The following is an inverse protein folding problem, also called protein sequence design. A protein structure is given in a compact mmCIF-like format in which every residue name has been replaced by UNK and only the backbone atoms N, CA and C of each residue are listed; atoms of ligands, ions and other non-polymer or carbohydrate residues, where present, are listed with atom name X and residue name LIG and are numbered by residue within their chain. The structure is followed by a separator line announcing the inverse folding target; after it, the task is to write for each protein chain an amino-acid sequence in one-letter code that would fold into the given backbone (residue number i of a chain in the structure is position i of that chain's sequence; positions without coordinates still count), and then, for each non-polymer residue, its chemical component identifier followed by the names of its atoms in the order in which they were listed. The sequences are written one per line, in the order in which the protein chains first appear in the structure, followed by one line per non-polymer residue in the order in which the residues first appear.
data_IF_157863349796
#
_entry.id   IF_157863349796
#
_cell.length_a   1.000
_cell.length_b   1.000
_cell.length_c   1.000
_cell.angle_alpha   90.00
_cell.angle_beta   90.00
_cell.angle_gamma   90.00
#
_symmetry.space_group_name_H-M   'P 1'
#
loop_
_entity.id
_entity.type
_entity.pdbx_description
1 polymer ?
#
# COMPACT_ATOMS: atom_id res chain seq x y z
N UNK A 1 -29.01 -13.95 1.44
CA UNK A 1 -28.20 -12.95 2.08
C UNK A 1 -26.71 -13.33 2.07
N UNK A 2 -25.87 -13.37 1.12
CA UNK A 2 -24.45 -13.74 0.56
C UNK A 2 -23.98 -12.58 1.20
N UNK A 3 -22.75 -12.62 2.49
CA UNK A 3 -22.19 -11.94 2.80
C UNK A 3 -20.33 -11.71 2.14
N UNK A 4 -20.04 -10.75 1.67
CA UNK A 4 -18.59 -10.96 1.11
C UNK A 4 -17.69 -10.79 2.08
N UNK A 5 -17.12 -11.64 2.54
CA UNK A 5 -16.35 -11.87 3.59
C UNK A 5 -14.86 -12.39 2.81
N UNK A 6 -14.97 -10.58 1.82
CA UNK A 6 -13.12 -11.17 1.10
C UNK A 6 -12.02 -10.18 1.46
N UNK A 7 -12.11 -9.62 2.56
CA UNK A 7 -10.74 -9.08 3.59
C UNK A 7 -10.50 -9.42 4.77
N UNK A 8 -11.73 -10.37 5.29
CA UNK A 8 -10.92 -10.60 7.04
C UNK A 8 -9.87 -11.18 6.69
N UNK A 9 -8.80 -10.94 7.62
CA UNK A 9 -7.32 -11.68 7.52
C UNK A 9 -6.62 -11.48 6.58
N UNK A 10 -6.38 -10.77 5.40
CA UNK A 10 -5.78 -10.09 3.96
C UNK A 10 -5.09 -9.19 4.63
N UNK A 11 -5.39 -8.62 5.30
CA UNK A 11 -4.69 -6.95 5.84
C UNK A 11 -4.83 -7.17 6.83
N UNK A 12 -3.61 -6.55 7.82
CA UNK A 12 -3.62 -6.93 9.44
C UNK A 12 -2.48 -5.33 9.21
N UNK A 13 -2.82 -4.65 10.30
CA UNK A 13 -1.58 -3.50 10.62
C UNK A 13 -1.47 -3.77 12.29
N UNK A 14 -0.49 -4.26 12.91
CA UNK A 14 -0.09 -4.31 14.30
C UNK A 14 1.33 -3.94 14.41
N UNK A 15 1.17 -3.43 15.68
CA UNK A 15 2.88 -2.84 16.25
C UNK A 15 4.00 -2.15 14.90
N UNK A 16 3.33 -1.28 13.93
CA UNK A 16 3.36 -0.73 13.06
C UNK A 16 3.80 -1.47 11.46
N UNK A 17 3.69 -2.77 11.76
CA UNK A 17 4.11 -3.73 10.43
C UNK A 17 2.33 -3.87 9.73
N UNK A 18 2.66 -3.64 8.69
CA UNK A 18 1.20 -3.73 7.91
C UNK A 18 1.61 -5.22 7.21
N UNK A 19 1.09 -6.31 7.42
CA UNK A 19 1.07 -7.41 6.91
C UNK A 19 -0.05 -7.43 5.86
N UNK A 20 0.26 -8.11 5.00
CA UNK A 20 -1.21 -8.20 3.37
C UNK A 20 -1.05 -9.51 2.81
N UNK A 21 -1.78 -10.05 2.65
CA UNK A 21 -1.61 -11.09 1.68
C UNK A 21 -2.31 -10.94 0.31
N UNK A 22 -1.57 -11.32 -0.78
CA UNK A 22 -2.15 -11.48 -2.20
C UNK A 22 -2.19 -13.05 -2.38
N UNK A 23 -2.47 -13.19 -3.69
CA UNK A 23 -2.78 -14.60 -4.84
C UNK A 23 -2.32 -14.25 -5.88
N UNK A 24 -1.25 -14.80 -5.74
CA UNK A 24 -0.13 -14.63 -6.98
C UNK A 24 -0.40 -16.35 -7.82
N UNK A 25 -0.84 -16.38 -8.91
CA UNK A 25 -0.75 -17.55 -10.02
C UNK A 25 -1.26 -18.53 -8.94
N UNK A 26 -2.45 -18.41 -8.43
CA UNK A 26 -3.39 -19.72 -7.26
C UNK A 26 -2.59 -19.84 -6.25
N UNK A 27 -1.23 -18.88 -5.71
CA UNK A 27 -0.54 -19.04 -4.70
C UNK A 27 -0.70 -17.96 -3.18
N UNK A 28 -0.70 -18.53 -2.47
CA UNK A 28 -0.89 -16.78 -1.25
C UNK A 28 0.59 -16.72 -1.00
N UNK A 29 1.13 -15.39 -0.98
CA UNK A 29 2.21 -14.65 -0.93
C UNK A 29 1.79 -13.60 0.33
N UNK A 30 2.35 -13.42 1.35
CA UNK A 30 1.82 -12.39 2.81
C UNK A 30 3.26 -11.95 2.42
N UNK A 31 2.94 -10.42 2.39
CA UNK A 31 4.36 -9.24 2.72
C UNK A 31 3.94 -8.39 4.21
N UNK A 32 5.17 -8.58 4.36
CA UNK A 32 5.13 -7.76 6.33
C UNK A 32 5.95 -6.95 5.43
N UNK A 33 5.19 -5.56 5.98
CA UNK A 33 6.01 -3.80 5.50
C UNK A 33 5.73 -3.11 6.74
N UNK A 34 7.33 -2.57 7.17
CA UNK A 34 7.67 -1.99 8.57
C UNK A 34 8.39 -0.47 7.86
N UNK A 35 7.81 0.40 8.27
CA UNK A 35 8.48 2.02 8.21
C UNK A 35 10.09 1.82 8.82
N UNK A 36 11.13 2.15 8.07
CA UNK A 36 12.65 2.23 9.17
C UNK A 36 13.19 3.86 9.35
N UNK A 37 12.49 4.36 8.57
CA UNK A 37 13.14 5.92 8.64
C UNK A 37 11.83 7.25 8.82
N UNK A 38 12.69 8.04 8.97
CA UNK A 38 11.93 9.67 8.59
C UNK A 38 11.07 9.96 7.62
N UNK A 39 10.42 11.32 7.64
CA UNK A 39 9.39 11.29 7.01
C UNK A 39 9.35 11.76 5.79
N UNK A 40 10.99 12.32 5.58
CA UNK A 40 11.38 13.20 4.77
C UNK A 40 12.35 12.26 3.88
N UNK A 41 12.46 11.11 4.28
CA UNK A 41 13.41 10.06 3.30
C UNK A 41 12.50 8.67 3.59
N UNK A 42 11.14 8.45 4.07
CA UNK A 42 10.66 7.43 4.01
C UNK A 42 11.16 5.89 3.03
N UNK A 43 11.78 5.06 4.07
CA UNK A 43 12.52 4.08 3.55
C UNK A 43 11.37 2.62 4.26
N UNK A 44 11.32 1.53 3.63
CA UNK A 44 10.02 0.61 3.91
C UNK A 44 11.24 -0.98 4.15
N UNK A 45 11.21 -1.42 5.12
CA UNK A 45 11.58 -2.85 5.16
C UNK A 45 10.35 -4.11 5.09
N UNK A 46 10.88 -4.67 4.18
CA UNK A 46 9.63 -6.13 3.77
C UNK A 46 9.86 -7.17 3.95
N UNK A 47 9.13 -8.38 4.55
CA UNK A 47 9.67 -9.48 4.04
C UNK A 47 8.63 -10.30 2.95
N UNK A 48 8.66 -11.24 2.46
CA UNK A 48 8.11 -12.27 1.48
C UNK A 48 7.74 -13.60 2.21
N UNK A 49 6.96 -13.89 2.70
CA UNK A 49 6.79 -15.09 3.06
C UNK A 49 5.30 -16.00 2.46
N UNK A 50 6.10 -17.32 2.17
CA UNK A 50 5.32 -18.27 1.15
C UNK A 50 5.45 -19.42 1.85
N UNK A 51 4.47 -20.29 1.35
CA UNK A 51 4.64 -22.15 1.64
C UNK A 51 5.82 -22.63 0.84
N UNK A 52 6.86 -22.17 -0.11
CA UNK A 52 7.33 -22.44 -1.10
C UNK A 52 8.19 -21.70 -1.94
N UNK A 53 9.30 -22.01 -1.98
CA UNK A 53 10.41 -20.92 -2.31
C UNK A 53 9.61 -19.91 -3.57
N UNK A 54 10.67 -19.45 -3.74
CA UNK A 54 9.83 -18.09 -4.70
C UNK A 54 11.23 -17.79 -5.56
N UNK A 55 11.33 -17.63 -7.21
CA UNK A 55 12.18 -17.30 -7.82
C UNK A 55 12.30 -16.18 -7.91
N UNK A 56 13.65 -15.33 -8.33
CA UNK A 56 13.50 -13.77 -8.59
C UNK A 56 12.69 -13.32 -8.90
N UNK A 57 11.74 -14.12 -10.28
CA UNK A 57 10.99 -12.95 -11.54
C UNK A 57 9.70 -12.79 -10.18
N UNK A 58 9.12 -14.24 -9.31
CA UNK A 58 7.79 -14.16 -8.53
C UNK A 58 8.41 -12.92 -7.60
N UNK A 59 9.47 -13.29 -6.96
CA UNK A 59 9.71 -12.02 -6.15
C UNK A 59 9.54 -10.40 -6.61
N UNK A 60 10.58 -10.44 -7.72
CA UNK A 60 10.03 -8.96 -8.67
C UNK A 60 8.61 -8.47 -8.69
N UNK A 61 7.62 -9.50 -8.97
CA UNK A 61 5.96 -9.18 -9.10
C UNK A 61 5.78 -9.16 -7.70
N UNK A 62 5.87 -9.46 -7.10
CA UNK A 62 5.20 -9.61 -5.77
C UNK A 62 5.44 -7.76 -4.98
N UNK A 63 6.74 -7.79 -5.09
CA UNK A 63 7.39 -6.27 -4.96
C UNK A 63 7.03 -5.20 -5.79
N UNK A 64 6.63 -4.81 -6.87
CA UNK A 64 5.39 -4.83 -8.35
C UNK A 64 4.46 -4.33 -8.08
N UNK A 65 3.78 -5.34 -7.24
CA UNK A 65 2.56 -5.62 -6.82
C UNK A 65 2.58 -4.54 -5.19
N UNK A 66 3.52 -4.85 -4.20
CA UNK A 66 3.15 -3.69 -3.15
C UNK A 66 3.51 -2.47 -3.37
N UNK A 67 4.29 -2.26 -4.43
CA UNK A 67 4.59 -0.72 -5.01
C UNK A 67 3.82 -0.14 -5.53
N UNK A 68 2.89 -0.82 -6.49
CA UNK A 68 1.89 -0.20 -6.79
C UNK A 68 0.73 -0.08 -5.63
N UNK A 69 0.18 -1.23 -5.08
CA UNK A 69 -0.86 -1.15 -3.69
C UNK A 69 -0.64 0.15 -2.62
N UNK A 70 0.65 0.32 -2.18
CA UNK A 70 1.30 1.56 -1.57
C UNK A 70 1.12 2.98 -2.26
N UNK A 71 1.44 2.94 -3.49
CA UNK A 71 1.54 4.00 -4.37
C UNK A 71 3.47 4.18 -4.30
N UNK A 72 4.11 3.42 -4.28
CA UNK A 72 5.04 3.89 -3.86
C UNK A 72 5.91 4.61 -5.27
N UNK A 73 5.72 5.08 -6.22
CA UNK A 73 6.35 5.86 -7.50
C UNK A 73 5.46 6.55 -7.35
N UNK A 74 4.73 6.96 -6.50
CA UNK A 74 3.89 8.43 -7.18
C UNK A 74 4.79 9.71 -6.84
N UNK A 75 5.02 10.26 -7.56
CA UNK A 75 5.80 11.55 -6.83
C UNK A 75 5.12 12.86 -6.72
N UNK A 76 4.54 13.25 -5.31
CA UNK A 76 3.75 13.54 -4.54
C UNK A 76 4.40 15.09 -4.52
N UNK A 77 5.64 15.17 -4.79
CA UNK A 77 6.35 16.69 -4.37
C UNK A 77 5.78 17.82 -5.37
N UNK A 78 5.02 17.90 -6.57
CA UNK A 78 4.11 18.88 -6.97
C UNK A 78 2.89 18.81 -6.92
N UNK A 79 2.47 18.17 -6.27
CA UNK A 79 0.90 18.28 -5.64
C UNK A 79 1.43 19.35 -4.19
N UNK A 80 2.27 18.39 -3.37
CA UNK A 80 2.74 19.40 -1.85
C UNK A 80 3.28 20.62 -2.39
N UNK A 81 3.72 21.17 -3.38
CA UNK A 81 4.17 22.54 -3.58
C UNK A 81 3.21 23.36 -4.40
N UNK A 82 2.31 22.84 -5.28
CA UNK A 82 0.47 23.57 -5.73
C UNK A 82 -0.09 23.86 -4.02
N UNK A 83 -0.35 22.68 -3.11
CA UNK A 83 -1.33 22.64 -2.35
C UNK A 83 -0.59 24.33 -1.17
N UNK A 84 0.47 23.83 -1.13
CA UNK A 84 1.35 25.16 -0.03
C UNK A 84 1.39 26.44 -0.27
N UNK A 85 0.97 26.73 -1.89
CA UNK A 85 0.44 28.35 -2.69
C UNK A 85 -0.76 28.48 -2.29
N UNK A 86 -1.77 27.39 -2.07
CA UNK A 86 -3.14 27.91 -1.76
C UNK A 86 -3.00 27.93 -0.27
N UNK A 87 -3.66 29.27 0.13
CA UNK A 87 -3.43 29.27 1.79
C UNK A 87 -5.01 28.86 2.39
N UNK A 88 -6.28 28.21 1.48
CA UNK A 88 -7.21 27.92 2.55
C UNK A 88 -6.53 26.14 2.29
N UNK A 89 -5.92 25.77 2.11
CA UNK A 89 -5.03 24.53 1.74
C UNK A 89 -3.59 24.25 2.24
N UNK A 90 -3.01 25.21 2.87
CA UNK A 90 -2.21 25.10 3.69
C UNK A 90 -2.08 24.51 4.58
N UNK A 91 -3.25 24.36 5.56
CA UNK A 91 -3.05 24.28 7.00
C UNK A 91 -3.25 22.57 6.70
N UNK A 92 -4.23 22.16 5.68
CA UNK A 92 -4.79 20.71 5.47
C UNK A 92 -3.44 20.00 5.23
N UNK A 93 -2.63 20.53 4.23
CA UNK A 93 -1.35 19.97 3.67
C UNK A 93 -0.41 19.68 4.67
N UNK A 94 -0.16 20.55 6.06
CA UNK A 94 0.70 20.40 6.70
C UNK A 94 0.44 19.43 7.27
N UNK A 95 -1.17 19.09 8.08
CA UNK A 95 -1.43 17.97 8.72
C UNK A 95 -1.33 16.70 8.39
N UNK A 96 -1.73 16.93 7.31
CA UNK A 96 -1.34 15.82 6.30
C UNK A 96 -0.49 15.32 5.56
N UNK A 97 0.87 16.20 5.63
CA UNK A 97 2.06 15.71 5.10
C UNK A 97 2.63 14.29 5.07
N UNK A 98 3.11 13.07 4.50
CA UNK A 98 3.48 12.19 4.47
C UNK A 98 2.42 11.20 4.58
N UNK A 99 1.04 11.79 4.63
CA UNK A 99 0.39 10.44 4.27
C UNK A 99 0.18 10.19 2.52
N UNK A 100 0.01 8.71 2.12
CA UNK A 100 0.32 8.73 0.69
C UNK A 100 -1.21 7.83 0.32
N UNK A 101 -1.75 8.26 -0.77
CA UNK A 101 -3.20 7.32 -1.33
C UNK A 101 -2.91 6.27 -1.27
N UNK A 102 -3.62 4.99 -0.72
CA UNK A 102 -3.35 3.92 -0.98
C UNK A 102 -4.00 3.62 -2.62
N UNK A 103 -3.21 3.10 -3.51
CA UNK A 103 -4.09 2.73 -4.98
C UNK A 103 -4.41 1.39 -4.54
N UNK A 104 -5.78 1.15 -5.06
CA UNK A 104 -6.75 -0.11 -5.25
C UNK A 104 -6.14 -0.80 -6.32
N UNK A 105 -5.63 -2.19 -5.92
CA UNK A 105 -4.73 -3.18 -6.78
C UNK A 105 -5.90 -3.55 -7.77
N UNK A 106 -7.08 -3.68 -7.80
CA UNK A 106 -8.34 -4.31 -8.74
C UNK A 106 -9.25 -3.12 -8.99
N UNK A 107 -9.51 -2.47 -10.44
CA UNK A 107 -10.48 -1.97 -10.77
C UNK A 107 -11.92 -2.67 -10.13
N UNK A 108 -11.88 -3.49 -10.00
CA UNK A 108 -13.45 -4.29 -10.14
C UNK A 108 -13.49 -3.76 -8.58
N UNK A 109 -12.92 -4.27 -7.74
CA UNK A 109 -13.00 -4.04 -6.02
C UNK A 109 -13.34 -2.85 -5.46
N UNK A 110 -13.08 -1.78 -6.62
CA UNK A 110 -13.86 -0.52 -6.30
C UNK A 110 -14.93 -0.21 -6.30
N UNK A 111 -15.57 -0.75 -6.81
CA UNK A 111 -17.19 -0.38 -7.65
C UNK A 111 -18.26 -1.37 -6.43
N UNK A 112 -17.89 -2.46 -5.91
CA UNK A 112 -18.52 -3.01 -5.00
C UNK A 112 -18.25 -2.27 -3.16
N UNK A 113 -17.55 -1.34 -2.98
CA UNK A 113 -17.54 -0.69 -1.78
C UNK A 113 -18.20 0.57 -2.30
N UNK A 114 -19.03 1.01 -2.83
CA UNK A 114 -20.07 2.35 -3.17
C UNK A 114 -21.20 2.15 -3.40
N UNK A 115 -21.85 1.46 -2.86
CA UNK A 115 -22.85 1.22 -2.26
C UNK A 115 -23.33 0.37 -0.72
#
# INVERSE_FOLDING_TARGET
MEDFGSTEGEQIIHNGTLSKAFSFHGKAVVVRIRSKDEIDSPRLEYDLISDRAMDDHNKKKAIDRITFFLSLDDDLLPFYETCRKDQKFKHVIEQLYGYHRSSFPFPLKALVGLF
#
